data_IF_391844245640
#
_entry.id   IF_391844245640
#
_cell.length_a   1.000
_cell.length_b   1.000
_cell.length_c   1.000
_cell.angle_alpha   90.00
_cell.angle_beta   90.00
_cell.angle_gamma   90.00
#
_symmetry.space_group_name_H-M   'P 1'
#
loop_
_entity.id
_entity.type
_entity.pdbx_description
1 polymer ?
#
# COMPACT_ATOMS: atom_id res chain seq x y z
N UNK A 1 -2.69 -21.13 -2.74
CA UNK A 1 -3.10 -19.96 -2.81
C UNK A 1 -1.41 -18.74 -3.22
N UNK A 2 -2.05 -18.13 -4.28
CA UNK A 2 -0.45 -17.52 -5.36
C UNK A 2 -0.72 -15.95 -4.41
N UNK A 3 0.37 -15.22 -4.01
CA UNK A 3 0.61 -14.15 -3.67
C UNK A 3 1.45 -13.40 -4.69
N UNK A 4 1.02 -12.51 -5.41
CA UNK A 4 1.14 -11.71 -6.67
C UNK A 4 2.13 -10.67 -6.12
N UNK A 5 3.07 -9.73 -6.21
CA UNK A 5 3.60 -8.77 -6.28
C UNK A 5 2.78 -7.89 -7.22
N UNK A 6 2.58 -6.81 -6.79
CA UNK A 6 1.85 -5.55 -7.80
C UNK A 6 2.98 -4.66 -7.29
N UNK A 7 2.16 -3.88 -8.49
CA UNK A 7 3.16 -1.95 -9.07
C UNK A 7 3.22 -1.15 -7.89
N UNK A 8 2.17 -1.16 -6.46
CA UNK A 8 1.80 -0.49 -5.11
C UNK A 8 2.66 -0.30 -4.21
N UNK A 9 2.84 0.72 -3.74
CA UNK A 9 3.90 1.48 -2.94
C UNK A 9 3.10 1.78 -2.24
N UNK A 10 2.90 1.96 -0.44
CA UNK A 10 2.78 2.95 0.24
C UNK A 10 3.86 3.33 0.98
N UNK A 11 3.69 5.03 0.57
CA UNK A 11 4.22 5.91 1.54
C UNK A 11 3.58 6.45 2.62
N UNK A 12 4.33 6.54 3.80
CA UNK A 12 3.93 6.84 4.57
C UNK A 12 4.52 8.13 5.33
N UNK A 13 3.98 9.69 5.19
CA UNK A 13 4.11 10.46 5.38
C UNK A 13 3.74 11.19 6.07
N UNK A 14 4.31 12.62 6.71
CA UNK A 14 3.79 13.25 7.81
C UNK A 14 2.38 14.35 7.19
N UNK A 15 2.97 15.14 6.29
CA UNK A 15 2.09 15.83 5.21
C UNK A 15 2.27 15.43 3.80
N UNK A 16 1.16 15.01 2.84
CA UNK A 16 1.15 14.33 1.80
C UNK A 16 1.42 15.38 0.81
N UNK A 17 0.12 16.59 1.36
CA UNK A 17 1.32 17.61 0.08
C UNK A 17 2.24 18.40 -0.43
N UNK A 18 2.98 18.43 1.30
CA UNK A 18 4.52 18.79 0.75
C UNK A 18 5.00 17.74 0.38
N UNK A 19 4.74 16.36 0.61
CA UNK A 19 6.03 15.42 -0.20
C UNK A 19 5.20 15.42 -1.72
N UNK A 20 3.88 15.54 -1.91
CA UNK A 20 3.75 15.57 -3.74
C UNK A 20 4.54 16.44 -4.19
N UNK A 21 4.75 18.00 -3.98
CA UNK A 21 5.44 18.94 -4.52
C UNK A 21 6.64 18.04 -4.97
N UNK A 22 7.47 17.38 -3.78
CA UNK A 22 8.81 16.71 -3.80
C UNK A 22 8.63 15.42 -5.01
N UNK A 23 7.88 15.15 -5.04
CA UNK A 23 7.85 13.50 -5.78
C UNK A 23 7.28 14.35 -7.12
N UNK A 24 6.67 15.36 -7.42
CA UNK A 24 6.26 15.73 -8.67
C UNK A 24 6.90 16.40 -9.67
N UNK A 25 7.98 17.50 -8.75
CA UNK A 25 8.59 18.46 -9.33
C UNK A 25 10.20 17.52 -9.02
N UNK A 26 10.71 17.33 -8.32
CA UNK A 26 11.71 16.50 -8.33
C UNK A 26 12.08 14.99 -9.21
N UNK A 27 10.78 14.25 -8.92
CA UNK A 27 11.28 13.01 -9.20
C UNK A 27 10.33 12.82 -10.16
N UNK A 28 9.31 13.70 -11.31
CA UNK A 28 8.69 13.78 -12.10
C UNK A 28 7.46 13.04 -12.29
N UNK A 29 7.14 12.32 -11.04
CA UNK A 29 5.59 11.68 -10.91
C UNK A 29 4.43 12.71 -11.41
N UNK A 30 3.48 11.89 -11.66
CA UNK A 30 2.01 12.33 -11.95
C UNK A 30 1.42 12.05 -11.24
N UNK A 31 0.54 12.91 -10.99
CA UNK A 31 -0.85 13.27 -9.94
C UNK A 31 -1.56 12.10 -10.57
N UNK A 32 -2.60 11.34 -9.79
CA UNK A 32 -3.59 10.28 -10.60
C UNK A 32 -4.75 11.09 -9.57
N UNK A 33 -5.16 10.92 -8.40
CA UNK A 33 -5.85 11.06 -7.30
C UNK A 33 -5.40 12.18 -6.20
N UNK A 34 -6.31 12.94 -5.42
CA UNK A 34 -6.23 13.50 -4.15
C UNK A 34 -7.20 13.56 -3.38
N UNK A 35 -6.85 12.69 -2.05
CA UNK A 35 -8.06 13.28 -0.51
C UNK A 35 -7.39 14.08 0.24
N UNK A 36 -7.60 14.15 1.30
CA UNK A 36 -6.81 14.83 2.44
C UNK A 36 -5.87 13.83 3.20
N UNK A 37 -5.58 12.59 2.50
CA UNK A 37 -4.99 11.65 3.59
C UNK A 37 -4.52 11.05 2.63
N UNK A 38 -4.47 10.93 1.63
CA UNK A 38 -4.24 10.54 0.63
C UNK A 38 -3.79 10.68 -0.58
N UNK A 39 -2.56 11.00 -1.19
CA UNK A 39 -2.16 11.49 -2.63
C UNK A 39 -1.76 10.04 -3.67
N UNK A 40 -2.54 9.69 -4.67
CA UNK A 40 -2.01 8.40 -5.98
C UNK A 40 -1.17 10.06 -6.66
N UNK A 41 0.23 9.03 -6.98
CA UNK A 41 0.77 8.82 -7.75
C UNK A 41 1.51 7.96 -8.57
N UNK A 42 1.97 8.91 -10.32
CA UNK A 42 2.32 7.20 -11.04
C UNK A 42 3.61 7.83 -11.87
N UNK A 43 4.92 6.98 -11.33
CA UNK A 43 6.08 6.99 -11.99
C UNK A 43 6.58 5.69 -12.63
N UNK A 44 6.06 5.90 -14.45
CA UNK A 44 6.89 4.75 -15.06
C UNK A 44 5.69 2.99 -14.60
N UNK A 45 5.90 2.20 -14.22
CA UNK A 45 5.61 1.48 -13.84
C UNK A 45 4.97 1.08 -12.38
N UNK A 46 5.50 2.33 -11.51
CA UNK A 46 4.96 2.20 -9.98
C UNK A 46 4.10 3.44 -9.94
N UNK A 47 2.96 2.87 -9.11
CA UNK A 47 2.31 3.44 -8.13
C UNK A 47 2.01 3.52 -6.81
N UNK A 48 2.30 4.80 -6.32
CA UNK A 48 2.71 5.36 -5.01
C UNK A 48 1.84 5.73 -4.80
N UNK A 49 1.39 5.20 -2.85
CA UNK A 49 0.15 6.55 -2.21
C UNK A 49 1.26 7.17 -1.27
N UNK A 50 0.65 8.32 -1.35
CA UNK A 50 1.63 9.27 -0.41
C UNK A 50 0.44 9.03 0.70
N UNK A 51 0.54 8.49 1.86
CA UNK A 51 -0.81 8.54 3.01
C UNK A 51 -0.35 9.01 4.55
N UNK A 52 -1.09 9.45 4.71
CA UNK A 52 -0.89 10.82 5.98
C UNK A 52 -0.26 9.96 7.21
N UNK A 53 0.50 10.20 7.55
CA UNK A 53 1.27 9.37 9.17
C UNK A 53 2.05 10.61 9.72
N UNK A 54 1.17 11.69 10.54
CA UNK A 54 1.82 12.49 10.79
C UNK A 54 2.75 12.22 12.14
N UNK A 55 2.55 10.89 13.03
CA UNK A 55 2.83 10.11 14.06
C UNK A 55 3.69 9.59 13.78
N UNK A 56 4.32 8.98 12.51
CA UNK A 56 5.45 7.73 12.14
C UNK A 56 4.50 6.51 12.83
N UNK A 57 3.55 6.28 12.78
CA UNK A 57 2.79 5.26 12.96
C UNK A 57 3.48 3.48 12.58
N UNK A 58 3.67 3.81 11.15
CA UNK A 58 4.15 2.64 10.22
C UNK A 58 5.92 2.98 9.87
N UNK A 59 6.23 1.93 9.05
CA UNK A 59 7.38 2.17 8.28
C UNK A 59 6.93 3.20 7.27
N UNK A 60 8.26 3.86 6.46
CA UNK A 60 7.66 4.62 5.90
C UNK A 60 7.37 3.80 4.50
N UNK A 61 7.97 2.75 3.96
CA UNK A 61 7.53 2.43 2.73
C UNK A 61 6.95 1.08 3.13
N UNK A 62 5.52 0.54 2.30
CA UNK A 62 5.18 -0.71 2.61
C UNK A 62 4.79 -1.06 1.16
N UNK A 63 5.49 -2.06 0.98
CA UNK A 63 5.32 -3.17 0.06
C UNK A 63 3.81 -3.76 -0.37
N UNK A 64 3.26 -4.19 -1.60
CA UNK A 64 1.83 -4.67 -1.29
C UNK A 64 1.63 -6.28 -2.20
N UNK A 65 1.02 -6.66 -2.18
CA UNK A 65 0.83 -8.10 -2.87
C UNK A 65 -0.77 -8.29 -3.16
N UNK A 66 -1.31 -9.04 -4.73
CA UNK A 66 -2.02 -9.10 -4.90
C UNK A 66 -2.76 -10.74 -4.11
N UNK A 67 -3.95 -11.18 -3.61
CA UNK A 67 -4.61 -12.59 -3.19
C UNK A 67 -5.62 -12.67 -3.93
N UNK A 68 -6.23 -13.84 -4.37
CA UNK A 68 -7.67 -14.12 -4.86
C UNK A 68 -8.64 -14.14 -3.74
N UNK A 69 -8.04 -14.46 -2.83
CA UNK A 69 -8.98 -14.09 -1.25
C UNK A 69 -8.44 -14.00 -0.14
N UNK A 70 -8.63 -12.69 0.39
CA UNK A 70 -8.00 -11.85 1.44
C UNK A 70 -8.17 -12.66 2.47
N UNK A 71 -9.24 -13.19 2.91
CA UNK A 71 -9.56 -14.00 4.01
C UNK A 71 -8.52 -15.08 4.45
N UNK A 72 -8.95 -15.79 3.35
CA UNK A 72 -7.82 -16.70 2.84
C UNK A 72 -6.74 -16.95 3.33
N UNK A 73 -5.78 -15.75 2.66
CA UNK A 73 -4.37 -15.34 2.98
C UNK A 73 -4.55 -14.73 4.03
N UNK A 74 -5.00 -14.21 4.44
CA UNK A 74 -4.79 -13.61 6.28
C UNK A 74 -4.86 -14.83 7.24
N UNK A 75 -5.84 -15.85 6.69
CA UNK A 75 -5.14 -17.14 7.63
C UNK A 75 -4.04 -18.07 7.77
N UNK A 76 -3.84 -17.98 6.56
CA UNK A 76 -2.82 -18.65 5.80
C UNK A 76 -1.07 -17.60 6.46
N UNK A 77 -1.47 -16.45 6.44
CA UNK A 77 -0.28 -15.72 7.07
C UNK A 77 -0.18 -15.97 8.28
N UNK A 78 -0.78 -15.65 9.29
CA UNK A 78 -1.45 -16.01 10.61
C UNK A 78 -1.13 -17.02 10.80
N UNK A 79 -1.30 -18.74 10.31
CA UNK A 79 -0.32 -19.71 10.40
C UNK A 79 0.99 -20.02 10.64
N UNK A 80 1.43 -19.15 9.27
CA UNK A 80 2.75 -18.72 9.31
C UNK A 80 3.62 -17.95 10.05
N UNK A 81 2.82 -17.00 11.13
CA UNK A 81 3.66 -16.50 12.30
C UNK A 81 3.23 -14.98 12.61
N UNK A 82 2.52 -14.28 11.21
CA UNK A 82 2.13 -13.19 11.13
C UNK A 82 1.31 -12.69 11.74
N UNK A 83 1.23 -11.20 12.06
CA UNK A 83 0.30 -10.50 13.09
C UNK A 83 0.32 -9.38 12.24
N UNK A 84 -1.17 -8.69 12.88
CA UNK A 84 -1.55 -7.67 12.32
C UNK A 84 -1.75 -6.53 12.80
N UNK A 85 -1.38 -5.48 11.61
CA UNK A 85 -1.25 -4.42 12.31
C UNK A 85 -2.06 -3.22 11.73
N UNK A 86 -3.24 -2.84 12.61
CA UNK A 86 -4.00 -1.35 11.75
C UNK A 86 -3.52 0.01 10.96
N UNK A 87 -3.92 -0.03 10.27
CA UNK A 87 -3.62 0.94 9.35
C UNK A 87 -3.55 2.27 9.77
N UNK A 88 -4.69 2.71 10.28
CA UNK A 88 -4.73 3.74 10.75
C UNK A 88 -6.20 4.26 10.89
N UNK A 89 -6.50 5.44 11.46
CA UNK A 89 -8.04 6.17 11.73
C UNK A 89 -8.60 6.48 10.37
N UNK A 90 -7.65 6.60 9.44
CA UNK A 90 -8.25 6.79 7.50
C UNK A 90 -9.10 5.61 7.43
N UNK A 91 -8.63 4.86 7.43
CA UNK A 91 -8.75 3.50 7.20
C UNK A 91 -9.04 2.62 7.89
N UNK A 92 -10.69 2.60 9.11
CA UNK A 92 -11.14 2.08 9.95
C UNK A 92 -11.02 0.34 9.74
N UNK A 93 -10.75 -0.62 10.27
CA UNK A 93 -10.94 -1.65 10.20
C UNK A 93 -9.86 -2.47 9.10
N UNK A 94 -8.94 -1.53 8.28
CA UNK A 94 -8.17 -1.98 7.60
C UNK A 94 -6.42 -2.69 8.29
N UNK A 95 -5.72 -3.62 7.75
CA UNK A 95 -5.02 -3.92 8.32
C UNK A 95 -3.38 -4.17 7.06
N UNK A 96 -2.13 -3.69 7.81
CA UNK A 96 -1.01 -4.71 7.04
C UNK A 96 -1.08 -5.56 7.74
N UNK A 97 0.17 -6.18 7.12
CA UNK A 97 0.34 -7.69 7.91
C UNK A 97 1.78 -7.71 8.07
N UNK A 98 2.19 -7.63 9.51
CA UNK A 98 4.15 -7.83 9.69
C UNK A 98 4.29 -9.48 9.68
N UNK A 99 5.28 -9.53 8.99
CA UNK A 99 5.84 -11.01 9.33
C UNK A 99 6.65 -11.43 10.24
N UNK A 100 7.17 -12.51 10.14
CA UNK A 100 7.88 -12.90 11.28
C UNK A 100 9.11 -12.50 12.00
N UNK A 101 9.70 -11.43 10.72
CA UNK A 101 10.84 -10.66 10.97
C UNK A 101 10.44 -9.11 11.18
N UNK A 102 9.62 -8.63 11.08
CA UNK A 102 8.80 -7.29 11.27
C UNK A 102 8.93 -6.51 10.23
N UNK A 103 9.04 -7.21 9.04
CA UNK A 103 8.73 -6.20 8.06
C UNK A 103 7.33 -6.70 7.75
N UNK A 104 6.65 -5.27 7.11
CA UNK A 104 5.43 -4.67 7.20
C UNK A 104 4.90 -4.91 5.53
N UNK A 105 4.28 -5.26 5.46
CA UNK A 105 3.24 -4.97 3.78
C UNK A 105 1.83 -5.15 3.60
N UNK A 106 1.34 -5.03 2.73
CA UNK A 106 -0.30 -5.08 2.22
C UNK A 106 -0.60 -6.18 1.71
N UNK A 107 -1.92 -6.43 1.82
CA UNK A 107 -2.64 -7.50 1.14
C UNK A 107 -3.81 -7.26 0.41
N UNK A 108 -4.34 -7.50 -0.54
CA UNK A 108 -5.12 -7.00 -1.22
C UNK A 108 -5.71 -8.06 -2.01
N UNK A 109 -7.19 -7.81 -2.16
CA UNK A 109 -8.05 -9.03 -2.99
C UNK A 109 -7.99 -8.10 -4.22
N UNK A 110 -7.34 -9.19 -5.04
CA UNK A 110 -7.34 -9.21 -6.63
C UNK A 110 -6.34 -10.01 -7.09
N UNK A 111 -7.42 -10.58 -8.39
CA UNK A 111 -6.46 -11.35 -9.49
C UNK A 111 -5.58 -11.09 -9.86
N UNK A 112 -4.11 -10.99 -9.14
CA UNK A 112 -2.99 -10.34 -10.22
C UNK A 112 -2.58 -10.77 -11.56
N UNK A 113 -3.59 -11.89 -12.15
CA UNK A 113 -3.19 -12.03 -13.32
C UNK A 113 -4.70 -11.42 -13.97
N UNK A 114 -5.66 -10.77 -13.83
CA UNK A 114 -6.46 -10.28 -14.42
C UNK A 114 -6.06 -8.63 -14.94
N UNK A 115 -5.96 -8.39 -15.88
CA UNK A 115 -5.30 -7.40 -17.06
C UNK A 115 -6.41 -6.41 -17.01
N UNK A 116 -7.31 -6.24 -16.14
CA UNK A 116 -8.36 -4.96 -15.96
C UNK A 116 -7.69 -4.55 -14.63
N UNK A 117 -7.42 -4.79 -13.85
CA UNK A 117 -6.72 -4.37 -12.97
C UNK A 117 -5.65 -3.56 -12.89
N UNK A 118 -4.43 -3.49 -13.55
CA UNK A 118 -3.35 -3.31 -14.27
C UNK A 118 -3.98 -1.80 -15.35
N UNK A 119 -5.17 -2.10 -16.00
CA UNK A 119 -5.48 -0.80 -16.65
C UNK A 119 -6.42 0.19 -16.46
N UNK A 120 -6.71 -0.34 -15.18
CA UNK A 120 -7.61 0.70 -14.65
C UNK A 120 -7.04 1.85 -14.04
N UNK A 121 -5.80 2.00 -13.55
CA UNK A 121 -5.04 2.63 -12.95
C UNK A 121 -4.75 4.24 -13.51
#
# INVERSE_FOLDING_TARGET
>A
MIFSANNELALHVADPASAERFYTETLGCVVVDRTPDCISLTNGPLRLYLLRDPHRSHDAVIPSFDVPNRAAALARLKAAGCSFVPIGPHAPGEFYVRDPHGVIFDVIERDGHNPKHHNER
#
